data_IF_784935009429
#
_entry.id   IF_784935009429
#
_cell.length_a   1.000
_cell.length_b   1.000
_cell.length_c   1.000
_cell.angle_alpha   90.00
_cell.angle_beta   90.00
_cell.angle_gamma   90.00
#
_symmetry.space_group_name_H-M   'P 1'
#
loop_
_entity.id
_entity.type
_entity.pdbx_description
1 polymer ?
#
# COMPACT_ATOMS: atom_id res chain seq x y z
N UNK A 1 3.61 -12.98 -15.70
CA UNK A 1 3.04 -12.41 -14.74
C UNK A 1 1.75 -13.56 -14.59
N UNK A 2 1.96 -14.73 -14.74
CA UNK A 2 1.33 -15.96 -14.65
C UNK A 2 1.49 -16.61 -13.26
N UNK A 3 2.32 -16.25 -12.56
CA UNK A 3 2.91 -16.97 -11.14
C UNK A 3 1.38 -16.82 -9.85
N UNK A 4 0.92 -16.14 -10.18
CA UNK A 4 -0.04 -15.64 -8.86
C UNK A 4 -1.86 -16.07 -9.36
N UNK A 5 -1.77 -17.37 -9.99
CA UNK A 5 -3.49 -17.48 -9.87
C UNK A 5 -3.95 -18.85 -9.44
N UNK A 6 -4.35 -18.03 -8.50
CA UNK A 6 -5.56 -18.62 -7.19
C UNK A 6 -6.55 -17.44 -6.50
N UNK A 7 -7.30 -17.73 -5.63
CA UNK A 7 -8.10 -16.90 -4.87
C UNK A 7 -7.00 -15.42 -4.31
N UNK A 8 -6.65 -14.87 -5.67
CA UNK A 8 -5.35 -13.63 -4.43
C UNK A 8 -6.23 -12.56 -4.52
N UNK A 9 -5.69 -12.01 -3.39
CA UNK A 9 -6.31 -10.62 -3.09
C UNK A 9 -5.32 -9.51 -4.22
N UNK A 10 -4.66 -10.23 -4.88
CA UNK A 10 -4.10 -9.30 -6.33
C UNK A 10 -5.25 -9.06 -7.39
N UNK A 11 -5.27 -8.27 -7.56
CA UNK A 11 -6.00 -7.99 -8.87
C UNK A 11 -5.31 -9.15 -10.35
N UNK A 12 -5.88 -9.84 -11.37
CA UNK A 12 -5.58 -10.62 -12.12
C UNK A 12 -5.50 -9.40 -13.59
N UNK A 13 -4.17 -9.93 -14.01
CA UNK A 13 -3.79 -8.79 -15.67
C UNK A 13 -4.20 -10.09 -16.77
N UNK A 14 -5.47 -9.59 -16.59
CA UNK A 14 -5.98 -11.05 -18.03
C UNK A 14 -5.48 -10.64 -19.29
N UNK A 15 -5.53 -9.30 -20.01
CA UNK A 15 -4.34 -9.62 -21.27
C UNK A 15 -3.35 -7.70 -21.01
N UNK A 16 -2.70 -7.59 -22.03
CA UNK A 16 -1.78 -6.35 -22.50
C UNK A 16 -2.44 -6.63 -23.76
N UNK A 17 -2.32 -5.30 -24.11
CA UNK A 17 -2.24 -4.60 -25.86
C UNK A 17 -1.50 -3.28 -26.16
N UNK A 18 -0.94 -2.86 -27.38
CA UNK A 18 -1.16 -1.88 -27.77
C UNK A 18 -1.91 -1.45 -28.52
N UNK A 19 -2.63 -0.14 -28.26
CA UNK A 19 -2.95 0.62 -30.04
C UNK A 19 -3.17 1.92 -29.40
N UNK A 20 -4.14 2.71 -30.16
CA UNK A 20 -3.91 4.36 -30.54
C UNK A 20 -2.60 4.94 -29.60
N UNK A 21 -1.92 4.21 -30.24
CA UNK A 21 -0.32 4.75 -29.56
C UNK A 21 0.03 4.77 -27.90
N UNK A 22 -1.01 4.04 -27.63
CA UNK A 22 -1.42 3.82 -25.72
C UNK A 22 -1.11 2.48 -25.41
N UNK A 23 -0.77 1.79 -24.23
CA UNK A 23 -0.68 0.46 -23.97
C UNK A 23 -1.93 0.18 -23.26
N UNK A 24 -2.59 -1.01 -23.15
CA UNK A 24 -3.76 -0.96 -22.22
C UNK A 24 -3.40 -2.69 -21.41
N UNK A 25 -3.97 -2.23 -20.38
CA UNK A 25 -4.32 -3.77 -19.56
C UNK A 25 -5.65 -3.87 -18.99
N UNK A 26 -5.66 -4.93 -19.53
CA UNK A 26 -6.75 -5.86 -19.42
C UNK A 26 -6.63 -6.55 -18.10
N UNK A 27 -7.63 -6.41 -16.86
CA UNK A 27 -7.93 -6.75 -15.92
C UNK A 27 -9.19 -7.24 -15.44
N UNK A 28 -9.25 -8.48 -14.41
CA UNK A 28 -10.29 -8.70 -14.06
C UNK A 28 -11.12 -7.30 -13.57
N UNK A 29 -12.33 -7.81 -13.65
CA UNK A 29 -13.63 -6.42 -13.16
C UNK A 29 -13.91 -6.88 -11.31
N UNK A 30 -13.85 -6.49 -11.27
CA UNK A 30 -14.46 -6.26 -9.16
C UNK A 30 -15.31 -5.63 -8.94
N UNK A 31 -16.79 -6.24 -8.85
CA UNK A 31 -18.01 -5.72 -8.52
C UNK A 31 -18.01 -4.99 -7.01
N UNK A 32 -17.53 -3.92 -6.82
CA UNK A 32 -16.71 -3.10 -5.66
C UNK A 32 -17.07 -1.68 -5.43
N UNK A 33 -16.54 -1.26 -4.42
CA UNK A 33 -15.79 0.39 -4.00
C UNK A 33 -14.60 0.27 -3.54
N UNK A 34 -13.83 1.43 -3.71
CA UNK A 34 -12.50 1.43 -3.55
C UNK A 34 -12.31 1.83 -1.59
N UNK A 35 -11.19 1.31 -1.32
CA UNK A 35 -11.08 2.01 0.29
C UNK A 35 -11.49 3.05 0.65
N UNK A 36 -10.92 3.95 -0.75
CA UNK A 36 -11.08 5.19 -0.49
C UNK A 36 -12.68 6.07 -0.32
N UNK A 37 -13.27 5.25 -1.63
CA UNK A 37 -15.11 5.69 -1.69
C UNK A 37 -15.51 5.14 0.05
N UNK A 38 -15.34 3.87 0.18
CA UNK A 38 -15.80 3.46 1.33
C UNK A 38 -15.41 4.58 2.79
N UNK A 39 -14.11 4.80 3.11
CA UNK A 39 -13.77 5.51 3.74
C UNK A 39 -14.67 7.28 3.95
N UNK A 40 -15.14 7.30 2.73
CA UNK A 40 -15.61 9.01 2.45
C UNK A 40 -17.07 8.65 2.57
N UNK A 41 -17.88 7.40 2.18
CA UNK A 41 -19.25 7.40 2.66
C UNK A 41 -19.21 7.03 4.02
N UNK A 42 -18.66 5.91 4.67
CA UNK A 42 -18.89 5.34 5.96
C UNK A 42 -18.14 5.78 6.92
N UNK A 43 -17.15 7.00 6.67
CA UNK A 43 -15.91 6.89 7.69
C UNK A 43 -14.94 6.15 8.20
N UNK A 44 -13.93 6.52 8.99
CA UNK A 44 -13.15 5.15 9.38
C UNK A 44 -13.41 4.17 10.23
N UNK A 45 -12.90 3.01 9.94
CA UNK A 45 -12.94 1.87 10.80
C UNK A 45 -12.32 2.03 11.97
N UNK A 46 -12.91 2.52 13.21
CA UNK A 46 -12.15 2.75 14.34
C UNK A 46 -11.81 1.13 15.00
N UNK A 47 -12.67 0.01 14.22
CA UNK A 47 -12.11 -0.61 15.31
C UNK A 47 -10.92 -1.40 14.73
N UNK A 48 -9.48 -1.72 14.89
CA UNK A 48 -8.44 -2.22 14.52
C UNK A 48 -8.22 -3.41 13.78
N UNK A 49 -8.52 -4.39 14.62
CA UNK A 49 -9.07 -5.53 14.86
C UNK A 49 -9.96 -6.54 13.46
N UNK A 50 -10.58 -5.49 13.32
CA UNK A 50 -11.97 -5.57 11.75
C UNK A 50 -10.45 -5.36 10.25
N UNK A 51 -10.03 -4.26 10.58
CA UNK A 51 -9.86 -3.73 9.60
C UNK A 51 -8.63 -4.25 9.23
N UNK A 52 -7.82 -5.01 10.11
CA UNK A 52 -6.75 -6.04 10.03
C UNK A 52 -7.00 -7.37 9.35
N UNK A 53 -7.89 -8.01 9.68
CA UNK A 53 -8.75 -9.28 9.26
C UNK A 53 -8.93 -9.09 7.97
N UNK A 54 -9.64 -7.62 7.10
CA UNK A 54 -10.40 -7.60 5.90
C UNK A 54 -8.60 -7.84 5.43
N UNK A 55 -7.98 -6.94 5.63
CA UNK A 55 -6.82 -6.62 4.90
C UNK A 55 -5.17 -7.74 4.58
N UNK A 56 -6.02 -8.73 5.60
CA UNK A 56 -4.94 -10.06 5.77
C UNK A 56 -4.51 -10.51 4.90
N UNK A 57 -5.62 -11.14 3.82
CA UNK A 57 -5.63 -11.46 2.40
C UNK A 57 -3.84 -10.79 2.04
N UNK A 58 -4.22 -9.46 1.81
CA UNK A 58 -3.28 -8.53 0.86
C UNK A 58 -2.28 -8.32 1.45
N UNK A 59 -2.17 -8.67 2.99
CA UNK A 59 -0.89 -8.83 3.12
C UNK A 59 0.20 -9.75 3.41
N UNK A 60 -0.57 -10.99 2.96
CA UNK A 60 -0.15 -12.14 2.99
C UNK A 60 0.41 -12.60 1.77
N UNK A 61 -0.58 -11.69 0.34
CA UNK A 61 -0.41 -12.11 -1.10
C UNK A 61 0.92 -11.13 -1.35
N UNK A 62 0.91 -9.77 -0.61
CA UNK A 62 1.94 -9.13 -0.60
C UNK A 62 3.73 -9.77 -0.80
N UNK A 63 3.43 -10.49 0.56
CA UNK A 63 4.65 -11.52 1.21
C UNK A 63 5.35 -12.14 0.22
N UNK A 64 4.09 -12.42 -0.39
CA UNK A 64 4.38 -14.01 -1.83
C UNK A 64 5.10 -12.76 -3.27
N UNK A 65 4.87 -11.73 -3.26
CA UNK A 65 5.00 -10.86 -4.33
C UNK A 65 6.64 -10.14 -3.71
N UNK A 66 7.04 -9.96 -2.69
CA UNK A 66 8.08 -9.24 -2.10
C UNK A 66 8.93 -10.77 -2.43
N UNK A 67 8.75 -11.95 -2.18
CA UNK A 67 9.71 -12.90 -2.36
C UNK A 67 9.71 -13.08 -3.82
N UNK A 68 9.03 -12.70 -4.27
CA UNK A 68 9.09 -13.27 -6.23
C UNK A 68 10.34 -12.23 -6.71
N UNK A 69 10.28 -10.99 -5.67
CA UNK A 69 11.28 -9.91 -6.12
C UNK A 69 10.68 -8.68 -6.91
N UNK A 70 9.62 -8.72 -6.56
CA UNK A 70 8.71 -7.25 -6.75
C UNK A 70 8.14 -6.75 -6.09
N UNK A 71 8.24 -5.36 -5.94
CA UNK A 71 7.27 -3.96 -4.82
C UNK A 71 6.26 -3.43 -5.84
N UNK A 72 5.32 -3.49 -5.42
CA UNK A 72 4.18 -2.79 -5.72
C UNK A 72 4.32 -1.04 -5.84
N UNK A 73 4.78 -0.48 -4.63
CA UNK A 73 4.87 1.21 -5.03
C UNK A 73 4.05 2.03 -4.75
N UNK A 74 3.00 1.94 -5.07
CA UNK A 74 1.39 2.70 -4.80
C UNK A 74 0.26 2.02 -4.02
N UNK A 75 0.50 1.61 -3.06
CA UNK A 75 -0.35 1.08 -1.86
C UNK A 75 -1.05 2.59 -1.70
N UNK A 76 -1.95 1.97 -1.67
CA UNK A 76 -2.75 3.34 -1.05
C UNK A 76 -4.57 3.62 -1.29
N UNK A 77 -5.15 3.50 -0.22
CA UNK A 77 -7.07 3.26 -0.12
C UNK A 77 -7.31 3.38 -1.64
N UNK A 78 -7.28 4.01 -2.36
CA UNK A 78 -7.70 4.37 -4.01
C UNK A 78 -7.46 2.83 -4.64
N UNK A 79 -6.23 2.29 -4.25
CA UNK A 79 -5.62 1.22 -5.04
C UNK A 79 -6.17 -0.14 -4.26
N UNK A 80 -6.84 -0.01 -2.88
CA UNK A 80 -7.14 -1.11 -2.70
C UNK A 80 -8.90 -1.28 -2.51
N UNK A 81 -9.77 -2.11 -3.01
CA UNK A 81 -11.02 -2.47 -3.62
C UNK A 81 -11.76 -3.65 -2.93
N UNK A 82 -12.77 -3.35 -2.39
CA UNK A 82 -13.81 -4.51 -1.41
C UNK A 82 -14.68 -4.23 -2.44
N UNK A 83 -15.01 -6.03 -2.58
CA UNK A 83 -15.84 -6.08 -3.78
C UNK A 83 -17.47 -6.83 -2.68
N UNK A 84 -18.52 -7.16 -3.12
CA UNK A 84 -19.48 -7.37 -2.92
C UNK A 84 -19.85 -8.74 -1.64
N UNK A 85 -18.95 -9.71 -1.69
CA UNK A 85 -18.23 -10.01 -0.84
C UNK A 85 -17.88 -9.70 0.54
N UNK A 86 -17.06 -8.70 0.50
CA UNK A 86 -16.32 -8.30 1.43
C UNK A 86 -15.06 -8.39 1.40
N UNK A 87 -14.15 -8.95 0.41
CA UNK A 87 -13.40 -9.33 0.10
C UNK A 87 -12.26 -8.28 -0.40
N UNK A 88 -10.84 -7.60 -0.01
CA UNK A 88 -10.14 -7.03 -0.18
C UNK A 88 -9.31 -7.56 -1.84
N UNK A 89 -8.90 -6.58 -2.54
CA UNK A 89 -8.10 -7.15 -3.32
C UNK A 89 -7.33 -5.36 -4.25
N UNK A 90 -6.01 -6.07 -4.02
CA UNK A 90 -4.90 -4.59 -4.43
C UNK A 90 -5.10 -4.56 -6.15
N UNK A 91 -5.37 -3.06 -6.37
CA UNK A 91 -4.77 -2.86 -7.69
C UNK A 91 -3.93 -2.54 -8.10
N UNK A 92 -3.53 -2.20 -9.53
CA UNK A 92 -2.54 -1.67 -10.23
C UNK A 92 -1.22 -1.62 -9.77
N UNK A 93 -0.67 -2.94 -10.33
CA UNK A 93 0.94 -2.78 -10.64
C UNK A 93 1.69 -2.29 -11.63
N UNK A 94 1.02 -1.46 -11.78
CA UNK A 94 1.20 -0.52 -13.41
C UNK A 94 2.73 0.16 -12.64
N UNK A 95 2.95 0.19 -11.61
CA UNK A 95 4.58 1.19 -11.40
C UNK A 95 5.13 -0.38 -10.24
N UNK A 96 4.57 -1.14 -10.30
CA UNK A 96 5.56 -2.55 -10.05
C UNK A 96 6.69 -2.54 -11.13
N UNK A 97 7.97 -2.80 -10.53
CA UNK A 97 9.19 -3.21 -11.08
C UNK A 97 10.03 -4.35 -9.90
N UNK A 98 10.83 -5.24 -10.87
CA UNK A 98 11.97 -5.82 -10.25
C UNK A 98 12.49 -4.77 -9.59
N UNK A 99 13.20 -5.33 -8.80
CA UNK A 99 14.24 -5.11 -8.10
C UNK A 99 15.83 -5.42 -8.45
N UNK A 100 15.96 -4.23 -9.63
CA UNK A 100 17.21 -4.63 -10.43
C UNK A 100 18.05 -3.61 -10.04
N UNK A 101 19.59 -3.95 -10.02
CA UNK A 101 20.59 -3.05 -9.58
C UNK A 101 20.71 -1.40 -10.18
N UNK A 102 20.13 -1.76 -10.98
CA UNK A 102 19.85 -1.05 -12.44
C UNK A 102 19.43 0.35 -12.78
N UNK A 103 19.48 1.18 -11.87
CA UNK A 103 18.54 2.13 -11.77
C UNK A 103 18.51 3.41 -12.82
N UNK A 104 17.61 2.96 -14.28
CA UNK A 104 17.58 4.01 -15.32
C UNK A 104 16.15 3.36 -15.62
N UNK A 105 15.03 4.24 -15.59
CA UNK A 105 14.03 4.80 -16.30
C UNK A 105 13.38 5.85 -15.72
N UNK A 106 13.47 6.63 -15.91
CA UNK A 106 12.28 7.82 -14.98
C UNK A 106 11.25 7.48 -15.99
N UNK A 107 9.78 6.63 -15.71
CA UNK A 107 8.46 7.29 -15.96
C UNK A 107 8.15 8.26 -14.74
N UNK A 108 7.54 9.56 -15.05
CA UNK A 108 7.05 9.63 -13.73
C UNK A 108 6.32 9.63 -12.98
N UNK A 109 6.83 8.88 -12.37
CA UNK A 109 5.92 8.51 -10.92
C UNK A 109 5.28 9.65 -10.55
N UNK A 110 4.06 9.83 -10.44
CA UNK A 110 3.15 10.56 -9.60
C UNK A 110 3.24 9.49 -8.28
N UNK A 111 4.16 10.62 -7.48
CA UNK A 111 3.69 9.81 -5.86
C UNK A 111 2.43 10.27 -5.40
N UNK A 112 2.22 9.52 -4.30
CA UNK A 112 0.63 9.90 -3.45
C UNK A 112 1.01 10.99 -1.87
N UNK A 113 1.04 11.62 -1.77
CA UNK A 113 1.46 12.29 -0.45
C UNK A 113 1.01 11.50 0.45
N UNK A 114 1.66 11.68 1.67
CA UNK A 114 1.47 10.94 3.01
C UNK A 114 1.29 9.20 3.10
N UNK A 115 1.27 8.94 1.44
CA UNK A 115 1.37 7.09 1.53
C UNK A 115 2.67 7.01 0.40
N UNK A 116 3.50 7.72 0.06
CA UNK A 116 4.87 7.37 -0.24
C UNK A 116 5.88 7.26 0.73
N UNK A 117 6.45 6.37 0.54
CA UNK A 117 7.81 6.69 1.86
C UNK A 117 8.66 7.65 1.31
N UNK A 118 10.01 8.05 1.95
CA UNK A 118 10.95 9.24 1.58
C UNK A 118 11.88 8.49 0.70
N UNK A 119 12.10 7.65 0.14
CA UNK A 119 13.06 6.77 -0.62
C UNK A 119 12.82 7.00 -1.61
N UNK A 120 11.01 7.05 -2.10
CA UNK A 120 10.36 7.30 -3.21
C UNK A 120 10.11 8.62 -3.81
N UNK A 121 10.56 9.68 -2.72
CA UNK A 121 10.93 11.00 -3.49
C UNK A 121 12.32 11.10 -4.24
N UNK A 122 13.56 10.24 -3.58
CA UNK A 122 14.87 10.46 -4.22
C UNK A 122 15.32 10.00 -5.28
N UNK A 123 15.96 10.74 -6.03
CA UNK A 123 16.51 10.16 -7.31
C UNK A 123 16.65 8.77 -7.38
N UNK A 124 18.25 8.74 -6.69
CA UNK A 124 18.95 7.16 -5.72
C UNK A 124 18.10 6.09 -4.43
N UNK A 125 16.87 6.99 -4.46
CA UNK A 125 16.30 6.30 -3.22
C UNK A 125 16.26 4.48 -3.87
N UNK A 126 16.81 3.75 -2.56
CA UNK A 126 16.52 2.30 -2.47
C UNK A 126 15.81 1.65 -1.83
N UNK A 127 14.41 1.30 -2.96
CA UNK A 127 13.51 1.01 -2.72
C UNK A 127 13.20 -0.77 -2.70
N UNK A 128 12.44 -1.05 -1.76
CA UNK A 128 12.25 -2.82 -1.52
C UNK A 128 11.06 -2.76 -0.70
N UNK A 129 10.83 -4.08 0.17
CA UNK A 129 9.87 -4.40 0.51
C UNK A 129 9.57 -3.04 1.46
N UNK A 130 10.06 -2.95 2.38
CA UNK A 130 10.22 -2.08 3.62
C UNK A 130 9.27 -0.42 2.89
N UNK A 131 9.31 -0.68 1.17
CA UNK A 131 8.84 0.55 0.36
C UNK A 131 7.24 0.38 0.92
N UNK A 132 6.43 -0.66 0.34
CA UNK A 132 5.24 -1.18 -0.03
C UNK A 132 4.70 -1.44 1.48
N UNK A 133 5.78 -1.78 2.70
CA UNK A 133 5.29 -1.95 3.76
C UNK A 133 4.71 -0.39 5.03
N UNK A 134 5.64 0.77 4.27
CA UNK A 134 5.48 1.75 4.35
C UNK A 134 3.63 2.15 4.28
N UNK A 135 4.14 2.50 2.49
CA UNK A 135 2.97 2.57 1.77
C UNK A 135 1.27 1.98 2.68
N UNK A 136 1.56 0.49 3.06
CA UNK A 136 0.37 0.04 3.61
C UNK A 136 0.02 -0.12 4.99
N UNK A 137 0.87 0.70 5.59
CA UNK A 137 0.81 0.96 7.27
C UNK A 137 0.51 2.53 7.18
N UNK A 138 0.58 3.19 5.97
CA UNK A 138 0.37 4.64 5.64
C UNK A 138 -1.55 4.51 5.45
N UNK A 139 -1.57 3.55 4.82
CA UNK A 139 -3.10 3.08 4.18
C UNK A 139 -4.06 2.61 5.58
N UNK A 140 -3.50 1.85 6.15
CA UNK A 140 -4.22 1.38 7.64
C UNK A 140 -4.32 2.70 8.18
N UNK A 141 -3.50 3.60 8.74
CA UNK A 141 -3.64 4.60 9.64
C UNK A 141 -4.45 5.39 9.13
N UNK A 142 -4.77 5.57 7.88
CA UNK A 142 -5.46 6.56 6.77
C UNK A 142 -7.15 6.06 7.17
N UNK A 143 -6.75 5.01 7.21
CA UNK A 143 -8.67 3.84 7.00
C UNK A 143 -8.79 3.73 8.41
N UNK A 144 -8.02 3.62 9.79
CA UNK A 144 -8.34 3.43 10.75
C UNK A 144 -8.61 5.02 11.60
N UNK A 145 -8.08 5.75 11.11
CA UNK A 145 -8.22 7.42 11.58
C UNK A 145 -8.90 8.45 11.00
N UNK A 146 -9.46 7.83 9.82
CA UNK A 146 -9.65 9.18 9.03
C UNK A 146 -8.79 10.11 8.61
N UNK A 147 -7.15 10.30 9.11
CA UNK A 147 -6.25 11.23 8.52
C UNK A 147 -5.16 10.31 7.36
N UNK A 148 -4.71 11.30 6.34
CA UNK A 148 -3.41 11.14 6.27
C UNK A 148 -1.92 11.60 6.88
N UNK A 149 -1.08 10.74 7.10
CA UNK A 149 -0.19 11.03 7.30
C UNK A 149 0.63 12.45 6.61
N UNK A 150 1.04 13.19 7.33
CA UNK A 150 2.51 13.77 6.41
C UNK A 150 3.58 12.96 5.41
N UNK A 151 3.72 13.82 4.56
CA UNK A 151 4.44 13.80 4.05
C UNK A 151 5.82 13.34 4.03
N UNK A 152 6.33 11.86 4.33
CA UNK A 152 7.69 11.34 4.56
C UNK A 152 8.74 11.98 4.63
N UNK A 153 9.08 13.41 3.91
CA UNK A 153 10.25 14.24 3.62
C UNK A 153 9.97 14.78 4.82
N UNK A 154 8.84 15.75 5.04
CA UNK A 154 8.90 16.79 6.64
C UNK A 154 8.38 15.85 7.58
N UNK A 155 8.07 14.74 7.85
CA UNK A 155 8.30 14.17 9.24
C UNK A 155 10.14 14.04 9.46
N UNK A 156 10.95 13.72 8.22
CA UNK A 156 12.09 13.69 8.46
C UNK A 156 12.79 14.89 9.43
N UNK A 157 12.22 15.72 9.26
CA UNK A 157 12.58 16.83 10.19
C UNK A 157 12.10 17.08 11.47
N UNK A 158 10.63 16.91 11.48
CA UNK A 158 10.34 16.79 12.63
C UNK A 158 8.82 15.61 12.83
N UNK A 159 9.08 14.61 13.61
CA UNK A 159 8.01 13.42 13.12
C UNK A 159 6.80 13.74 13.80
N UNK A 160 5.57 14.49 13.67
CA UNK A 160 4.31 14.68 14.62
C UNK A 160 3.34 14.02 14.44
N UNK A 161 3.59 12.64 13.43
CA UNK A 161 2.79 11.25 13.59
C UNK A 161 2.36 11.34 14.98
N UNK A 162 0.74 11.35 15.12
CA UNK A 162 -0.30 10.96 16.18
C UNK A 162 -0.36 9.02 16.40
N UNK A 163 -0.59 8.96 17.35
CA UNK A 163 -0.53 7.22 17.73
C UNK A 163 -2.27 7.22 16.96
N UNK A 164 -2.94 5.94 16.58
CA UNK A 164 -4.35 6.26 16.46
C UNK A 164 -5.06 6.35 17.25
N UNK A 165 -4.71 5.63 18.68
CA UNK A 165 -5.25 5.67 20.01
C UNK A 165 -6.05 7.02 20.11
N UNK A 166 -5.43 8.45 20.07
CA UNK A 166 -5.41 9.48 20.19
C UNK A 166 -6.90 9.92 19.12
N UNK A 167 -7.14 9.27 17.82
CA UNK A 167 -8.51 9.52 17.28
C UNK A 167 -9.35 8.78 17.92
N UNK A 168 -9.25 7.74 18.75
CA UNK A 168 -10.72 6.92 19.10
C UNK A 168 -10.32 5.61 18.71
N UNK A 169 -9.48 5.12 18.17
CA UNK A 169 -9.18 3.56 17.38
C UNK A 169 -8.89 2.66 18.14
N UNK A 170 -9.89 1.75 18.10
CA UNK A 170 -9.78 0.69 19.47
C UNK A 170 -8.25 -0.41 18.81
N UNK A 171 -7.16 -0.23 19.29
CA UNK A 171 -6.21 -0.59 18.95
C UNK A 171 -5.62 -1.17 20.33
N UNK A 172 -4.60 -2.17 20.44
CA UNK A 172 -3.91 -2.19 21.59
C UNK A 172 -1.94 -1.64 21.36
N UNK A 173 -1.69 -1.43 22.50
CA UNK A 173 -0.32 -0.84 22.70
C UNK A 173 0.84 -1.24 21.67
N UNK A 174 0.66 -2.68 21.86
CA UNK A 174 1.47 -3.79 20.70
C UNK A 174 0.94 -3.37 19.32
N UNK A 175 0.09 -3.55 18.67
CA UNK A 175 -0.36 -3.11 17.54
C UNK A 175 0.25 -2.00 17.20
N UNK A 176 -0.23 -0.68 18.31
CA UNK A 176 0.01 0.59 17.42
C UNK A 176 1.38 0.72 17.60
N UNK A 177 2.31 -0.06 18.69
CA UNK A 177 3.77 0.24 18.11
C UNK A 177 4.58 -0.53 16.99
N UNK A 178 3.42 -2.16 16.41
CA UNK A 178 3.96 -1.97 15.37
C UNK A 178 3.75 -1.75 14.03
N UNK A 179 2.50 -0.54 14.33
CA UNK A 179 1.86 0.40 12.97
C UNK A 179 3.29 1.56 13.06
N UNK A 180 3.15 1.84 14.08
CA UNK A 180 4.24 3.42 13.67
C UNK A 180 5.83 2.73 13.63
N UNK A 181 6.47 1.62 13.78
CA UNK A 181 7.50 0.90 13.40
C UNK A 181 7.40 0.54 11.89
N UNK A 182 6.05 0.28 11.28
CA UNK A 182 6.14 0.44 9.78
C UNK A 182 5.79 1.56 9.04
N UNK A 183 5.58 3.09 9.97
CA UNK A 183 5.52 4.18 9.17
C UNK A 183 6.80 4.78 9.77
N UNK A 184 7.79 4.11 10.19
CA UNK A 184 9.29 4.55 10.60
C UNK A 184 9.61 5.71 9.40
N UNK A 185 10.05 6.69 9.53
CA UNK A 185 10.30 7.51 8.36
C UNK A 185 11.70 6.64 7.29
N UNK A 186 12.79 6.83 8.19
CA UNK A 186 13.77 5.75 7.62
C UNK A 186 13.43 4.46 7.50
N UNK A 187 13.94 3.92 6.60
CA UNK A 187 13.90 2.72 5.87
C UNK A 187 14.55 1.72 7.13
N UNK A 188 15.73 1.76 7.45
CA UNK A 188 16.51 0.93 8.28
C UNK A 188 15.49 1.09 9.94
N UNK A 189 15.02 1.78 10.18
CA UNK A 189 14.33 1.74 11.53
C UNK A 189 12.77 1.28 11.37
N UNK A 190 12.28 0.70 9.75
CA UNK A 190 11.34 0.02 9.51
C UNK A 190 11.28 -1.47 9.41
N UNK A 191 9.86 -1.91 9.37
CA UNK A 191 9.53 -3.29 9.05
C UNK A 191 9.97 -3.73 7.61
N UNK A 192 10.84 -4.81 7.60
CA UNK A 192 11.50 -4.89 6.15
C UNK A 192 11.02 -5.87 5.33
N UNK A 193 9.89 -6.79 5.97
CA UNK A 193 8.81 -7.29 4.83
C UNK A 193 7.65 -7.30 5.77
N UNK A 194 6.55 -7.92 4.63
CA UNK A 194 5.01 -8.14 5.15
C UNK A 194 4.67 -9.22 6.02
N UNK A 195 5.75 -10.34 6.40
CA UNK A 195 5.28 -11.08 6.72
C UNK A 195 5.66 -11.09 8.59
#
# INVERSE_FOLDING_TARGET
>A
MSRFSGESSIVHVKDFFYANSTAYIVMEFIDGETMQQRLKENGPENDFNKLLDMLRPVIKDLDDVHRAGFIHRDISPSNLMVDKSGSVKLLDFGTAREVNEDGEKSLSIVLKPGFAPEEQYRRRGQQGPWTDVYALCATIYKLCTGVTPEVSVDRLAVDSLEPPSKFGVKINPQQEAVLARGLAVRREDRIQSAA
#
